data_IF_283533182336
#
_entry.id   IF_283533182336
#
_cell.length_a   1.000
_cell.length_b   1.000
_cell.length_c   1.000
_cell.angle_alpha   90.00
_cell.angle_beta   90.00
_cell.angle_gamma   90.00
#
_symmetry.space_group_name_H-M   'P 1'
#
loop_
_entity.id
_entity.type
_entity.pdbx_description
1 polymer ?
#
# COMPACT_ATOMS: atom_id res chain seq x y z
N UNK A 1 33.49 -10.90 19.03
CA UNK A 1 32.68 -9.66 19.91
C UNK A 1 32.00 -9.92 21.25
N UNK A 2 32.01 -9.46 21.85
CA UNK A 2 31.19 -9.80 22.96
C UNK A 2 29.72 -9.77 23.30
N UNK A 3 28.91 -10.89 23.74
CA UNK A 3 27.24 -9.87 24.23
C UNK A 3 27.39 -9.17 25.74
N UNK A 4 26.61 -7.99 25.17
CA UNK A 4 26.30 -6.78 25.86
C UNK A 4 26.08 -7.15 27.65
N UNK A 5 25.72 -8.68 27.68
CA UNK A 5 24.99 -8.97 28.80
C UNK A 5 25.58 -9.57 29.66
N UNK A 6 26.61 -10.45 28.51
CA UNK A 6 27.60 -11.60 29.25
C UNK A 6 28.85 -11.52 28.72
N UNK A 7 29.77 -10.70 29.27
CA UNK A 7 31.41 -10.40 28.77
C UNK A 7 31.67 -11.71 28.77
N UNK A 8 31.94 -12.58 29.21
CA UNK A 8 32.47 -14.07 29.14
C UNK A 8 32.48 -14.72 27.87
N UNK A 9 31.11 -14.53 27.27
CA UNK A 9 30.15 -15.38 26.21
C UNK A 9 30.47 -14.29 25.00
N UNK A 10 30.99 -15.42 23.47
CA UNK A 10 30.86 -14.48 22.21
C UNK A 10 29.64 -14.49 21.74
N UNK A 11 29.67 -13.29 20.87
CA UNK A 11 27.93 -13.07 20.60
C UNK A 11 27.64 -13.77 19.17
N UNK A 12 26.71 -14.28 18.93
CA UNK A 12 26.63 -14.94 17.54
C UNK A 12 25.64 -14.04 16.86
N UNK A 13 24.50 -13.20 17.20
CA UNK A 13 24.04 -12.21 16.75
C UNK A 13 23.67 -10.88 17.51
N UNK A 14 23.61 -9.84 16.52
CA UNK A 14 22.57 -8.13 17.01
C UNK A 14 21.39 -8.48 16.91
N UNK A 15 21.27 -7.86 17.89
CA UNK A 15 19.28 -7.84 17.94
C UNK A 15 19.42 -6.53 17.05
N UNK A 16 18.08 -6.54 16.80
CA UNK A 16 17.60 -5.97 15.32
C UNK A 16 17.00 -4.62 16.24
N UNK A 17 15.93 -4.65 17.25
CA UNK A 17 15.60 -3.33 17.85
C UNK A 17 16.63 -2.72 18.32
N UNK A 18 17.43 -2.70 19.25
CA UNK A 18 18.93 -2.19 19.93
C UNK A 18 20.01 -2.16 19.57
N UNK A 19 20.57 -2.74 18.67
CA UNK A 19 21.62 -2.89 17.92
C UNK A 19 22.53 -3.17 18.66
N UNK A 20 22.50 -3.99 19.50
CA UNK A 20 23.80 -4.41 20.86
C UNK A 20 23.86 -5.87 20.28
N UNK A 21 25.29 -6.78 20.58
CA UNK A 21 25.48 -7.85 20.26
C UNK A 21 24.85 -8.85 21.70
N UNK A 22 24.06 -10.06 21.35
CA UNK A 22 23.66 -10.94 21.81
C UNK A 22 24.31 -12.44 21.97
N UNK A 23 24.88 -13.34 22.93
CA UNK A 23 25.22 -14.62 23.08
C UNK A 23 23.70 -15.54 22.63
N UNK A 24 24.34 -16.70 22.86
CA UNK A 24 23.16 -17.96 22.26
C UNK A 24 21.89 -17.90 23.54
N UNK A 25 22.67 -17.33 24.90
CA UNK A 25 21.55 -18.06 26.13
C UNK A 25 20.86 -16.14 26.06
N UNK A 26 21.52 -15.40 25.61
CA UNK A 26 19.92 -14.39 25.21
C UNK A 26 20.01 -13.55 24.24
N UNK A 27 19.82 -14.67 22.97
CA UNK A 27 19.31 -14.47 21.38
C UNK A 27 17.94 -15.62 21.99
N UNK A 28 16.67 -14.72 21.49
CA UNK A 28 15.47 -14.99 21.40
C UNK A 28 15.38 -14.96 19.70
N UNK A 29 14.70 -15.95 18.84
CA UNK A 29 13.78 -15.92 17.64
C UNK A 29 12.99 -15.66 17.14
N UNK A 30 12.74 -14.71 17.05
CA UNK A 30 11.53 -13.99 16.60
C UNK A 30 10.62 -14.24 15.39
N UNK A 31 11.91 -15.11 14.10
CA UNK A 31 11.22 -15.28 13.26
C UNK A 31 12.12 -14.50 11.72
N UNK A 32 11.53 -13.35 11.52
CA UNK A 32 12.46 -12.75 10.89
C UNK A 32 13.90 -11.92 11.33
N UNK A 33 14.19 -11.87 12.40
CA UNK A 33 14.67 -11.24 13.20
C UNK A 33 15.37 -11.84 14.51
N UNK A 34 16.03 -11.37 15.09
CA UNK A 34 16.79 -11.56 16.43
C UNK A 34 16.73 -10.55 17.67
N UNK A 35 16.42 -11.09 18.74
CA UNK A 35 15.73 -10.05 20.01
C UNK A 35 16.81 -10.50 20.86
N UNK A 36 17.48 -9.65 21.71
CA UNK A 36 18.32 -9.46 23.07
C UNK A 36 17.37 -9.65 24.77
N UNK A 37 16.18 -9.43 24.44
CA UNK A 37 15.08 -9.93 25.30
C UNK A 37 13.39 -9.47 25.20
N UNK A 38 13.04 -10.00 25.90
CA UNK A 38 11.49 -10.34 25.86
C UNK A 38 10.87 -8.46 25.23
N UNK A 39 11.11 -7.89 25.90
CA UNK A 39 10.71 -6.56 25.23
C UNK A 39 11.14 -5.43 24.17
N UNK A 40 12.38 -6.50 23.61
CA UNK A 40 12.84 -6.07 22.02
C UNK A 40 12.29 -6.77 21.24
N UNK A 41 11.68 -7.98 21.90
CA UNK A 41 11.09 -9.29 21.38
C UNK A 41 9.78 -8.86 20.67
N UNK A 42 8.79 -8.07 21.88
CA UNK A 42 7.73 -7.53 21.60
C UNK A 42 7.77 -6.52 20.13
N UNK A 43 9.00 -5.34 20.83
CA UNK A 43 8.91 -4.38 19.63
C UNK A 43 9.47 -4.70 17.94
N UNK A 44 10.09 -5.81 18.21
CA UNK A 44 10.53 -6.49 17.01
C UNK A 44 9.10 -6.91 16.48
N UNK A 45 8.57 -7.42 16.81
CA UNK A 45 7.31 -8.03 16.17
C UNK A 45 6.07 -7.32 15.78
N UNK A 46 6.20 -6.10 16.88
CA UNK A 46 5.29 -4.99 16.24
C UNK A 46 5.63 -4.45 15.22
N UNK A 47 6.90 -3.63 15.17
CA UNK A 47 6.96 -3.46 13.90
C UNK A 47 7.47 -4.16 12.93
N UNK A 48 7.08 -5.44 12.81
CA UNK A 48 7.24 -5.97 11.46
C UNK A 48 5.30 -6.93 11.03
N UNK A 49 4.73 -6.41 11.72
CA UNK A 49 2.90 -6.50 11.72
C UNK A 49 2.89 -5.45 11.19
N UNK A 50 3.70 -4.26 11.73
CA UNK A 50 3.10 -2.60 11.19
C UNK A 50 4.17 -2.65 9.66
N UNK A 51 4.76 -3.55 9.43
CA UNK A 51 5.91 -3.45 8.30
C UNK A 51 4.79 -3.95 7.06
N UNK A 52 4.40 -5.38 7.35
CA UNK A 52 3.19 -5.78 7.06
C UNK A 52 1.97 -5.38 6.42
N UNK A 53 1.49 -4.88 7.04
CA UNK A 53 0.41 -3.90 7.00
C UNK A 53 0.14 -3.10 6.01
N UNK A 54 1.36 -2.59 6.10
CA UNK A 54 2.03 -1.31 5.27
C UNK A 54 2.12 -1.85 3.95
N UNK A 55 2.98 -2.90 3.43
CA UNK A 55 3.50 -4.07 2.43
C UNK A 55 2.00 -4.21 1.71
N UNK A 56 0.74 -5.00 2.62
CA UNK A 56 -0.25 -4.62 1.91
C UNK A 56 -1.00 -3.96 1.90
N UNK A 57 -0.97 -3.17 2.40
CA UNK A 57 -1.80 -1.46 1.83
C UNK A 57 -1.48 -0.53 0.67
N UNK A 58 0.24 -0.94 0.43
CA UNK A 58 0.90 -0.14 -0.73
C UNK A 58 1.28 -1.08 -2.00
N UNK A 59 0.37 -2.11 -1.75
CA UNK A 59 0.82 -3.28 -2.88
C UNK A 59 2.27 -3.76 -3.30
N UNK A 60 3.50 -3.39 -2.30
CA UNK A 60 4.97 -3.70 -3.07
C UNK A 60 4.58 -5.04 -3.00
N UNK A 61 5.14 -5.79 -4.14
CA UNK A 61 5.21 -7.22 -4.75
C UNK A 61 3.91 -8.35 -4.76
N UNK A 62 2.94 -7.49 -5.03
CA UNK A 62 1.60 -8.01 -5.38
C UNK A 62 1.00 -6.92 -6.57
N UNK A 63 0.12 -7.33 -7.45
CA UNK A 63 -0.25 -6.48 -8.52
C UNK A 63 -1.36 -5.88 -7.85
N UNK A 64 -1.19 -4.37 -7.54
CA UNK A 64 -2.36 -3.96 -6.57
C UNK A 64 -3.53 -4.03 -7.06
N UNK A 65 -4.58 -4.70 -6.47
CA UNK A 65 -5.94 -4.59 -6.91
C UNK A 65 -6.25 -2.99 -7.71
N UNK A 66 -6.81 -2.98 -8.72
CA UNK A 66 -6.97 -1.34 -8.98
C UNK A 66 -7.57 -0.65 -8.55
N UNK A 67 -7.37 0.40 -8.34
CA UNK A 67 -7.70 1.62 -7.65
C UNK A 67 -9.23 1.35 -7.54
N UNK A 68 -9.83 1.58 -6.35
CA UNK A 68 -11.42 1.39 -6.36
C UNK A 68 -11.97 2.59 -7.12
N UNK A 69 -10.90 4.31 -7.25
CA UNK A 69 -11.63 5.19 -8.05
C UNK A 69 -11.53 5.07 -9.77
N UNK A 70 -11.00 3.88 -10.25
CA UNK A 70 -11.26 3.74 -11.65
C UNK A 70 -12.57 3.15 -12.28
N UNK A 71 -12.91 2.19 -11.27
CA UNK A 71 -14.41 1.89 -11.85
C UNK A 71 -15.41 2.66 -11.59
N UNK A 72 -15.00 3.38 -10.35
CA UNK A 72 -15.85 4.84 -9.94
C UNK A 72 -16.59 5.82 -11.03
N UNK A 73 -15.08 6.22 -11.44
CA UNK A 73 -15.29 7.53 -12.54
C UNK A 73 -16.15 7.02 -13.61
N UNK A 74 -15.35 5.71 -14.26
CA UNK A 74 -16.01 4.82 -15.63
C UNK A 74 -17.69 4.97 -15.25
N UNK A 75 -18.41 4.25 -13.93
CA UNK A 75 -19.71 3.86 -13.91
C UNK A 75 -20.57 5.73 -14.04
N UNK A 76 -19.81 6.46 -12.89
CA UNK A 76 -20.44 8.15 -13.36
C UNK A 76 -20.27 8.73 -14.46
N UNK A 77 -19.01 8.68 -15.30
CA UNK A 77 -19.41 9.28 -16.63
C UNK A 77 -19.97 8.37 -17.58
N UNK A 78 -20.53 7.23 -17.44
CA UNK A 78 -21.60 6.00 -17.88
C UNK A 78 -22.86 6.98 -17.36
N UNK A 79 -23.06 6.96 -16.83
CA UNK A 79 -24.75 7.18 -16.13
C UNK A 79 -24.93 8.29 -16.76
N UNK A 80 -23.92 9.86 -16.55
CA UNK A 80 -23.88 10.98 -16.81
C UNK A 80 -24.15 10.90 -18.51
N UNK A 81 -23.29 10.09 -19.03
CA UNK A 81 -23.50 10.22 -20.46
C UNK A 81 -24.78 9.55 -21.40
N UNK A 82 -25.17 8.63 -20.34
CA UNK A 82 -26.89 8.39 -21.03
C UNK A 82 -27.68 9.36 -20.89
N UNK A 83 -27.46 9.96 -19.10
CA UNK A 83 -28.86 10.77 -19.11
C UNK A 83 -28.47 12.18 -20.24
N UNK A 84 -27.44 12.49 -20.38
CA UNK A 84 -27.42 13.48 -21.43
C UNK A 84 -27.89 13.15 -22.91
N UNK A 85 -27.67 12.06 -23.60
CA UNK A 85 -27.86 11.46 -24.30
C UNK A 85 -29.38 11.33 -24.53
N UNK A 86 -30.15 11.10 -23.47
CA UNK A 86 -31.84 10.57 -22.85
C UNK A 86 -32.27 12.46 -22.98
N UNK A 87 -31.69 13.00 -22.51
CA UNK A 87 -32.11 14.15 -22.85
C UNK A 87 -32.03 15.02 -24.00
N UNK A 88 -31.11 15.09 -24.78
CA UNK A 88 -30.66 15.50 -25.99
C UNK A 88 -31.80 14.80 -27.26
N UNK A 89 -32.69 13.87 -26.91
CA UNK A 89 -33.66 13.30 -27.58
C UNK A 89 -35.12 13.76 -27.34
N UNK A 90 -34.99 13.91 -25.99
CA UNK A 90 -36.12 14.60 -25.47
C UNK A 90 -36.64 16.37 -25.38
N UNK A 91 -35.77 17.14 -25.01
CA UNK A 91 -35.66 18.20 -25.33
C UNK A 91 -34.54 18.81 -26.38
N UNK A 92 -35.12 19.46 -27.46
CA UNK A 92 -34.40 20.16 -28.46
C UNK A 92 -33.26 21.07 -27.92
N UNK A 93 -33.19 21.76 -27.17
CA UNK A 93 -31.91 22.33 -25.98
C UNK A 93 -31.12 21.22 -25.67
N UNK A 94 -29.93 21.56 -26.74
CA UNK A 94 -28.60 20.99 -25.98
C UNK A 94 -27.96 21.22 -24.52
N UNK A 95 -28.18 20.50 -23.50
CA UNK A 95 -27.29 20.74 -22.42
C UNK A 95 -25.98 20.52 -22.35
N UNK A 96 -25.13 21.37 -23.12
CA UNK A 96 -23.79 21.23 -23.16
C UNK A 96 -22.94 20.80 -21.79
N UNK A 97 -23.45 21.28 -20.49
CA UNK A 97 -22.96 21.36 -19.68
C UNK A 97 -23.05 19.79 -19.04
N UNK A 98 -24.20 18.99 -19.42
CA UNK A 98 -24.18 17.61 -19.13
C UNK A 98 -23.00 16.55 -19.64
N UNK A 99 -22.86 17.14 -20.92
CA UNK A 99 -22.05 16.57 -21.55
C UNK A 99 -20.49 16.88 -21.45
N UNK A 100 -20.11 18.15 -21.22
CA UNK A 100 -19.27 18.57 -20.34
C UNK A 100 -18.39 18.11 -19.40
N UNK A 101 -19.03 17.85 -18.41
CA UNK A 101 -19.35 17.12 -17.25
C UNK A 101 -18.72 15.28 -17.47
N UNK A 102 -19.83 14.98 -18.08
CA UNK A 102 -19.07 13.50 -18.69
C UNK A 102 -17.64 13.32 -19.14
N UNK A 103 -17.35 14.13 -19.94
CA UNK A 103 -16.25 14.32 -21.15
C UNK A 103 -15.09 14.18 -19.46
N UNK A 104 -15.55 15.26 -18.58
CA UNK A 104 -14.46 15.36 -17.87
C UNK A 104 -14.22 14.00 -16.72
N UNK A 105 -15.44 13.37 -16.50
CA UNK A 105 -14.96 11.84 -15.93
C UNK A 105 -14.41 11.11 -16.73
N UNK A 106 -14.77 11.13 -17.77
CA UNK A 106 -14.01 10.04 -18.89
C UNK A 106 -12.45 10.45 -18.81
N UNK A 107 -11.95 11.74 -18.78
CA UNK A 107 -11.19 12.04 -18.64
C UNK A 107 -10.07 11.52 -17.57
N UNK A 108 -10.56 12.11 -16.28
CA UNK A 108 -10.04 11.60 -14.90
C UNK A 108 -9.79 9.75 -14.63
N UNK A 109 -11.07 9.07 -15.58
CA UNK A 109 -10.81 8.10 -15.91
C UNK A 109 -9.67 7.42 -16.59
N UNK A 110 -9.21 8.02 -17.63
CA UNK A 110 -8.10 7.61 -18.11
C UNK A 110 -7.35 8.22 -17.80
N UNK A 111 -7.00 8.92 -17.00
CA UNK A 111 -5.26 9.43 -16.37
C UNK A 111 -5.47 8.54 -15.29
N UNK A 112 -6.57 8.04 -14.73
CA UNK A 112 -5.82 7.60 -13.02
C UNK A 112 -5.83 5.68 -13.83
N UNK A 113 -6.39 5.21 -14.74
CA UNK A 113 -5.92 3.68 -15.13
C UNK A 113 -4.72 4.20 -16.09
N UNK A 114 -3.87 5.37 -16.78
CA UNK A 114 -2.69 5.62 -17.08
C UNK A 114 -1.92 5.67 -15.98
N UNK A 115 -1.92 6.21 -15.15
CA UNK A 115 -1.52 5.98 -13.88
C UNK A 115 -1.24 4.61 -13.13
N UNK A 116 -2.51 3.86 -12.89
CA UNK A 116 -2.06 3.01 -12.60
C UNK A 116 -1.08 1.48 -13.19
N UNK A 117 -1.11 1.75 -14.86
CA UNK A 117 -0.45 1.59 -15.95
C UNK A 117 0.79 1.74 -15.63
N UNK A 118 0.84 3.04 -15.20
CA UNK A 118 2.93 3.36 -14.81
C UNK A 118 3.26 3.09 -13.61
N UNK A 119 2.72 2.90 -12.56
CA UNK A 119 2.96 2.45 -11.61
C UNK A 119 3.20 1.10 -11.65
N UNK A 120 2.44 0.24 -12.08
CA UNK A 120 2.60 -1.52 -12.07
C UNK A 120 3.54 -1.41 -13.23
N UNK A 121 3.92 -0.77 -14.05
CA UNK A 121 5.20 -0.86 -15.03
C UNK A 121 6.14 -1.07 -14.66
N UNK A 122 6.89 -0.05 -13.67
CA UNK A 122 7.88 -0.16 -12.84
C UNK A 122 7.71 -0.88 -11.56
N UNK A 123 7.67 -2.57 -11.62
CA UNK A 123 7.51 -3.23 -10.57
C UNK A 123 8.38 -4.29 -11.31
#
# INVERSE_FOLDING_TARGET
MRCYRHQDHDAIAVCQNCGKAACADCCDDTGPAVACSADCAAEVQQSYELKRSLMQSFGVGIRPPMPASVPTYFFFGLILLATGIYLSFTRPEIDYLTLAMSAVFFVMAGVTYKRYNDVCSSC
#
